data_IF_009382816326
#
_entry.id   IF_009382816326
#
_cell.length_a   1.000
_cell.length_b   1.000
_cell.length_c   1.000
_cell.angle_alpha   90.00
_cell.angle_beta   90.00
_cell.angle_gamma   90.00
#
_symmetry.space_group_name_H-M   'P 1'
#
loop_
_entity.id
_entity.type
_entity.pdbx_description
1 polymer ?
#
# COMPACT_ATOMS: atom_id res chain seq x y z
N UNK A 1 24.53 -13.19 -5.05
CA UNK A 1 25.71 -13.24 -3.68
C UNK A 1 24.71 -13.84 -2.44
N UNK A 2 25.37 -14.56 -1.99
CA UNK A 2 24.16 -15.07 -0.54
C UNK A 2 24.89 -14.12 0.39
N UNK A 3 23.81 -13.85 1.69
CA UNK A 3 23.97 -13.22 2.52
C UNK A 3 23.65 -14.15 3.57
N UNK A 4 24.55 -14.04 4.80
CA UNK A 4 24.23 -14.33 6.21
C UNK A 4 24.10 -13.53 6.93
N UNK A 5 23.09 -13.68 7.83
CA UNK A 5 23.07 -12.68 9.02
C UNK A 5 22.77 -13.15 10.63
N UNK A 6 23.51 -12.94 11.15
CA UNK A 6 23.36 -13.24 12.91
C UNK A 6 22.59 -12.46 13.50
N UNK A 7 21.65 -12.79 14.85
CA UNK A 7 20.96 -11.86 15.22
C UNK A 7 20.92 -12.19 16.79
N UNK A 8 21.32 -11.41 17.55
CA UNK A 8 22.06 -11.19 19.34
C UNK A 8 20.73 -10.22 19.46
N UNK A 9 19.43 -10.59 20.54
CA UNK A 9 18.65 -9.66 21.08
C UNK A 9 18.88 -10.44 22.85
N UNK A 10 19.20 -9.47 23.28
CA UNK A 10 19.91 -8.65 24.69
C UNK A 10 18.52 -8.04 25.20
N UNK A 11 17.46 -8.91 26.37
CA UNK A 11 16.25 -7.78 27.22
C UNK A 11 17.52 -8.02 28.49
N UNK A 12 17.71 -6.45 28.71
CA UNK A 12 18.42 -6.78 30.37
C UNK A 12 16.69 -5.88 31.23
N UNK A 13 17.07 -6.62 31.98
CA UNK A 13 16.18 -5.92 33.56
C UNK A 13 16.92 -4.84 34.22
N UNK A 14 15.89 -4.05 34.38
CA UNK A 14 17.12 -2.70 35.27
C UNK A 14 16.74 -2.39 36.46
N UNK A 15 16.22 -3.57 37.31
CA UNK A 15 16.41 -3.36 38.26
C UNK A 15 16.82 -4.83 38.97
N UNK A 16 16.38 -5.96 38.37
CA UNK A 16 17.96 -7.13 38.60
C UNK A 16 19.40 -7.07 38.04
N UNK A 17 19.53 -6.13 36.49
CA UNK A 17 20.68 -6.27 35.61
C UNK A 17 20.59 -7.43 35.25
N UNK A 18 19.82 -8.54 35.26
CA UNK A 18 19.77 -10.33 34.47
C UNK A 18 19.28 -9.84 33.16
N UNK A 19 20.20 -10.97 32.31
CA UNK A 19 20.13 -10.44 31.21
C UNK A 19 19.74 -11.75 30.07
N UNK A 20 18.41 -11.56 29.29
CA UNK A 20 18.03 -12.86 28.52
C UNK A 20 18.60 -12.54 27.03
N UNK A 21 19.12 -13.81 26.73
CA UNK A 21 19.95 -13.49 25.24
C UNK A 21 19.44 -14.35 24.62
N UNK A 22 18.55 -14.05 22.97
CA UNK A 22 18.38 -14.64 22.14
C UNK A 22 19.38 -14.69 21.13
N UNK A 23 19.79 -15.75 20.05
CA UNK A 23 21.01 -16.24 18.95
C UNK A 23 19.62 -16.83 17.93
N UNK A 24 19.82 -16.19 16.85
CA UNK A 24 19.13 -17.00 15.42
C UNK A 24 19.81 -16.26 14.41
N UNK A 25 19.63 -17.11 13.20
CA UNK A 25 20.07 -16.84 12.29
C UNK A 25 19.09 -16.54 10.83
N UNK A 26 19.11 -15.64 10.00
CA UNK A 26 18.29 -15.24 9.04
C UNK A 26 17.78 -16.08 8.17
N UNK A 27 16.72 -15.94 7.18
CA UNK A 27 16.77 -15.91 5.86
C UNK A 27 16.40 -15.03 5.01
N UNK A 28 17.54 -14.57 4.07
CA UNK A 28 16.85 -13.82 3.04
C UNK A 28 15.88 -13.76 2.08
N UNK A 29 15.33 -12.75 2.10
CA UNK A 29 14.27 -12.59 1.24
C UNK A 29 14.82 -12.10 0.12
N UNK A 30 14.03 -12.45 -1.18
CA UNK A 30 14.23 -11.48 -2.76
C UNK A 30 13.70 -10.42 -2.97
N UNK A 31 13.86 -9.78 -1.28
CA UNK A 31 12.78 -7.88 -1.55
C UNK A 31 13.77 -7.31 -2.34
N UNK A 32 15.45 -7.39 -1.99
CA UNK A 32 16.55 -6.34 -2.38
C UNK A 32 16.91 -6.33 -4.08
N UNK A 33 16.84 -7.78 -4.44
CA UNK A 33 17.09 -8.35 -5.79
C UNK A 33 16.00 -8.16 -6.24
N UNK A 34 14.49 -7.89 -5.95
CA UNK A 34 13.60 -7.13 -6.85
C UNK A 34 13.87 -5.73 -7.23
N UNK A 35 13.96 -4.83 -6.22
CA UNK A 35 14.54 -3.71 -6.30
C UNK A 35 15.39 -3.24 -7.34
N UNK A 36 16.65 -4.20 -7.28
CA UNK A 36 17.74 -3.84 -8.14
C UNK A 36 17.65 -4.69 -9.09
N UNK A 37 16.66 -5.74 -9.70
CA UNK A 37 16.44 -6.26 -10.76
C UNK A 37 15.60 -6.46 -11.44
N UNK A 38 14.21 -5.61 -10.95
CA UNK A 38 13.25 -5.61 -11.92
C UNK A 38 13.32 -3.74 -11.66
N UNK A 39 12.68 -3.31 -13.23
CA UNK A 39 12.44 -2.31 -14.01
C UNK A 39 10.93 -2.22 -14.25
N UNK A 40 9.87 -2.15 -13.84
CA UNK A 40 8.39 -1.86 -14.58
C UNK A 40 8.75 -0.83 -15.09
N UNK A 41 8.31 -0.68 -16.06
CA UNK A 41 7.66 0.74 -16.96
C UNK A 41 9.07 1.48 -16.84
N UNK A 42 10.51 0.49 -16.76
CA UNK A 42 11.65 1.58 -16.88
C UNK A 42 11.58 2.56 -15.39
N UNK A 43 11.02 2.44 -14.70
CA UNK A 43 11.45 3.88 -13.48
C UNK A 43 12.84 3.65 -13.34
N UNK A 44 13.77 3.18 -13.68
CA UNK A 44 15.18 3.74 -13.18
C UNK A 44 16.00 4.32 -13.84
N UNK A 45 15.59 4.89 -14.89
CA UNK A 45 15.92 5.48 -16.15
C UNK A 45 15.06 6.80 -16.09
N UNK A 46 16.06 7.55 -16.91
CA UNK A 46 14.92 8.84 -17.12
C UNK A 46 14.55 8.84 -18.15
N UNK A 47 12.90 8.47 -18.58
CA UNK A 47 12.51 7.77 -19.50
C UNK A 47 11.31 9.13 -19.61
N UNK A 48 10.83 9.89 -19.05
CA UNK A 48 9.17 10.55 -19.30
C UNK A 48 10.05 12.28 -19.70
N UNK A 49 10.95 12.52 -20.42
CA UNK A 49 11.33 13.40 -20.89
C UNK A 49 12.73 14.26 -20.51
N UNK A 50 12.67 15.78 -21.01
CA UNK A 50 14.12 16.60 -21.05
C UNK A 50 13.79 16.88 -19.46
N UNK A 51 13.11 16.88 -18.72
CA UNK A 51 13.19 17.55 -17.72
C UNK A 51 13.06 16.14 -16.06
N UNK A 52 13.10 15.36 -16.62
CA UNK A 52 13.00 14.09 -15.64
C UNK A 52 14.12 13.77 -14.38
N UNK A 53 13.79 14.94 -13.18
CA UNK A 53 14.28 15.25 -12.20
C UNK A 53 14.29 13.57 -10.90
N UNK A 54 13.62 13.24 -11.42
CA UNK A 54 12.71 11.89 -10.39
C UNK A 54 13.49 11.13 -9.71
N UNK A 55 14.51 10.52 -10.63
CA UNK A 55 15.41 9.87 -9.69
C UNK A 55 16.25 9.46 -8.47
N UNK A 56 14.78 10.03 -7.62
CA UNK A 56 15.19 10.81 -5.58
C UNK A 56 15.79 9.09 -5.06
N UNK A 57 15.96 8.21 -5.78
CA UNK A 57 15.89 6.80 -4.29
C UNK A 57 17.46 6.78 -4.43
N UNK A 58 18.13 7.16 -5.15
CA UNK A 58 19.73 6.81 -5.07
C UNK A 58 20.40 7.22 -3.53
N UNK A 59 19.92 8.31 -3.06
CA UNK A 59 20.49 9.03 -1.66
C UNK A 59 19.33 8.73 -0.85
N UNK A 60 18.19 7.77 -1.02
CA UNK A 60 17.31 7.31 -0.17
C UNK A 60 17.40 5.71 0.08
N UNK A 61 17.87 5.27 -1.00
CA UNK A 61 17.94 3.53 -0.85
C UNK A 61 19.26 3.01 -1.09
N UNK A 62 20.62 3.81 -2.15
CA UNK A 62 22.00 3.58 -1.80
C UNK A 62 22.63 3.98 -1.01
N UNK A 63 23.94 3.76 -0.54
CA UNK A 63 23.87 2.22 -0.30
C UNK A 63 23.38 1.22 0.32
N UNK A 64 23.28 -0.35 -0.66
CA UNK A 64 22.55 -1.32 0.47
C UNK A 64 22.25 -1.10 1.68
N UNK A 65 23.47 -1.02 2.35
CA UNK A 65 23.68 -0.99 3.81
C UNK A 65 24.19 0.59 3.74
N UNK A 66 23.54 1.47 4.71
CA UNK A 66 22.70 1.23 6.28
C UNK A 66 21.01 1.89 5.35
N UNK A 67 20.79 1.55 3.96
CA UNK A 67 19.54 2.64 3.26
C UNK A 67 18.50 1.71 2.68
N UNK A 68 18.54 0.77 1.95
CA UNK A 68 18.04 -0.31 1.46
C UNK A 68 17.82 -1.33 2.21
N UNK A 69 18.84 -1.91 3.28
CA UNK A 69 18.38 -2.60 4.43
C UNK A 69 19.59 -1.80 5.96
N UNK A 70 18.36 -1.14 6.43
CA UNK A 70 18.74 -0.23 7.23
C UNK A 70 17.64 0.17 8.39
N UNK A 71 16.99 -0.94 8.53
CA UNK A 71 15.68 -0.56 9.79
C UNK A 71 15.43 -2.01 10.14
N UNK A 72 14.80 -2.20 10.83
CA UNK A 72 14.77 -3.62 11.68
C UNK A 72 12.83 -3.59 11.63
N UNK A 73 12.05 -4.37 11.76
CA UNK A 73 10.39 -4.65 12.33
C UNK A 73 10.65 -5.90 13.13
N UNK A 74 9.87 -5.91 13.96
CA UNK A 74 9.65 -7.36 15.45
C UNK A 74 8.00 -7.39 14.97
N UNK A 75 8.11 -8.54 15.17
CA UNK A 75 6.70 -9.41 14.96
C UNK A 75 6.53 -10.05 16.67
N UNK A 76 4.66 -9.84 16.51
CA UNK A 76 4.57 -10.53 17.63
C UNK A 76 4.36 -12.24 17.27
N UNK A 77 3.75 -12.40 16.12
CA UNK A 77 3.88 -14.03 15.76
C UNK A 77 4.91 -14.53 14.81
N UNK A 78 5.57 -15.61 14.62
CA UNK A 78 6.37 -15.90 14.09
C UNK A 78 6.10 -15.57 12.12
N UNK A 79 7.11 -15.41 11.36
CA UNK A 79 6.99 -15.14 10.13
C UNK A 79 7.01 -16.76 9.29
N UNK A 80 6.05 -16.46 8.14
CA UNK A 80 6.33 -17.37 6.94
C UNK A 80 7.51 -17.60 6.16
N UNK A 81 8.43 -18.52 6.39
CA UNK A 81 10.04 -18.64 5.69
C UNK A 81 9.95 -18.84 4.65
N UNK A 82 9.66 -17.41 3.77
CA UNK A 82 9.75 -17.80 1.92
C UNK A 82 9.97 -16.38 1.54
N UNK A 83 11.10 -16.69 0.30
CA UNK A 83 12.39 -15.53 0.29
C UNK A 83 11.27 -15.21 -0.79
N UNK A 84 9.72 -15.14 -1.10
CA UNK A 84 9.15 -14.33 -1.91
C UNK A 84 8.34 -13.94 -0.55
N UNK A 85 7.86 -14.12 0.37
CA UNK A 85 7.46 -13.18 1.19
C UNK A 85 8.28 -11.95 1.84
N UNK A 86 8.06 -11.18 0.91
CA UNK A 86 8.83 -9.37 1.00
C UNK A 86 7.46 -8.61 1.76
N UNK A 87 6.27 -8.97 2.61
CA UNK A 87 5.57 -8.70 3.68
C UNK A 87 4.40 -9.74 3.75
N UNK A 88 4.47 -9.70 5.23
CA UNK A 88 3.82 -10.27 5.88
C UNK A 88 2.22 -9.82 5.85
N UNK A 89 1.55 -10.86 6.35
CA UNK A 89 -0.05 -10.76 6.09
C UNK A 89 -0.02 -9.45 7.27
N UNK A 90 -1.58 -8.77 7.31
CA UNK A 90 -2.04 -7.42 8.17
C UNK A 90 -2.32 -8.10 9.29
N UNK A 91 -2.69 -9.57 9.84
CA UNK A 91 -2.61 -10.13 10.96
C UNK A 91 -1.71 -10.10 11.81
N UNK A 92 -0.03 -9.79 11.35
CA UNK A 92 0.99 -9.84 12.11
C UNK A 92 1.40 -8.69 11.68
N UNK A 93 1.08 -6.98 12.00
CA UNK A 93 1.28 -6.03 11.50
C UNK A 93 2.89 -5.94 12.82
N UNK A 94 3.99 -4.90 12.34
CA UNK A 94 4.79 -4.90 13.92
C UNK A 94 4.54 -4.67 14.81
N UNK A 95 5.24 -5.06 15.90
CA UNK A 95 4.90 -4.59 17.02
C UNK A 95 6.26 -3.35 17.39
N UNK A 96 6.91 -2.78 17.34
CA UNK A 96 8.09 -2.37 16.79
C UNK A 96 8.79 -2.33 16.10
N UNK A 97 10.02 -1.64 15.58
CA UNK A 97 10.41 -0.87 14.70
C UNK A 97 11.84 -0.37 15.14
N UNK A 98 12.76 -0.31 14.16
CA UNK A 98 13.69 1.24 14.04
C UNK A 98 14.23 1.16 12.88
N UNK A 99 14.95 2.34 12.63
CA UNK A 99 15.68 3.07 11.20
C UNK A 99 17.20 3.04 11.32
N UNK A 100 17.83 3.29 10.82
CA UNK A 100 19.36 3.93 10.79
C UNK A 100 19.37 5.22 11.34
N UNK A 101 18.66 5.29 12.41
CA UNK A 101 19.16 6.64 13.06
C UNK A 101 18.13 6.89 14.22
N UNK A 102 18.59 7.41 15.20
CA UNK A 102 17.98 7.57 16.34
C UNK A 102 16.24 8.14 16.49
N UNK A 103 15.90 7.46 17.61
CA UNK A 103 14.69 7.95 17.67
C UNK A 103 14.45 9.31 18.40
N UNK A 104 13.91 10.59 17.14
CA UNK A 104 13.86 12.34 17.79
C UNK A 104 12.56 12.39 18.22
N UNK A 105 11.64 11.45 18.25
CA UNK A 105 10.03 11.60 18.49
C UNK A 105 9.90 10.76 19.75
N UNK A 106 8.32 10.93 20.10
CA UNK A 106 7.85 10.40 21.25
C UNK A 106 6.99 8.77 20.34
N UNK A 107 7.59 8.52 19.35
CA UNK A 107 7.24 7.17 18.80
C UNK A 107 7.80 5.95 19.79
N UNK A 108 6.48 5.44 20.81
CA UNK A 108 7.54 4.48 21.53
C UNK A 108 7.37 3.22 20.95
N UNK A 109 6.75 2.90 19.97
CA UNK A 109 7.24 1.64 19.24
C UNK A 109 8.72 1.64 18.52
N UNK A 110 9.25 2.70 18.59
CA UNK A 110 10.25 2.67 17.60
C UNK A 110 11.96 2.85 18.73
N UNK A 111 12.78 2.10 18.22
CA UNK A 111 13.83 2.17 18.58
C UNK A 111 14.81 3.37 18.35
N UNK A 112 16.30 3.80 18.69
CA UNK A 112 17.29 3.86 18.04
C UNK A 112 17.97 3.20 17.84
N UNK A 113 19.54 3.52 16.64
CA UNK A 113 20.52 3.03 16.24
C UNK A 113 21.37 3.29 16.59
N UNK A 114 22.27 3.10 17.32
CA UNK A 114 23.35 3.25 18.25
C UNK A 114 24.41 3.10 16.85
N UNK A 115 24.80 4.63 16.73
CA UNK A 115 25.61 5.41 15.38
C UNK A 115 26.81 5.08 15.38
N UNK A 116 27.23 4.34 17.00
CA UNK A 116 28.60 4.07 17.44
C UNK A 116 29.28 2.72 17.23
N UNK A 117 28.11 1.62 17.50
CA UNK A 117 28.11 0.48 17.36
C UNK A 117 28.06 0.10 16.10
N UNK A 118 26.79 1.11 15.33
CA UNK A 118 26.42 0.08 14.06
C UNK A 118 27.74 0.84 12.90
N UNK A 119 28.27 -0.21 12.18
CA UNK A 119 29.60 0.33 10.96
C UNK A 119 29.26 -0.58 10.44
N UNK A 120 30.05 -0.53 8.89
CA UNK A 120 30.63 -1.47 7.82
C UNK A 120 31.63 -2.94 8.77
N UNK A 121 31.75 -3.43 7.56
CA UNK A 121 32.38 -4.63 7.88
C UNK A 121 33.09 -4.50 6.76
N UNK A 122 34.25 -5.20 6.50
CA UNK A 122 35.27 -5.89 5.07
C UNK A 122 34.40 -6.49 4.50
N UNK A 123 33.50 -7.22 4.67
CA UNK A 123 32.73 -7.97 4.20
C UNK A 123 31.06 -8.30 4.42
N UNK A 124 30.55 -7.10 5.00
CA UNK A 124 29.62 -6.66 5.47
C UNK A 124 29.16 -5.68 6.29
N UNK A 125 28.07 -5.63 7.37
CA UNK A 125 27.44 -4.63 8.05
C UNK A 125 27.29 -5.15 9.23
N UNK A 126 27.01 -4.46 10.75
CA UNK A 126 27.00 -4.56 11.77
C UNK A 126 25.72 -3.87 11.82
N UNK A 127 24.60 -3.89 12.46
CA UNK A 127 24.16 -2.90 12.99
C UNK A 127 23.50 -2.99 14.30
N UNK A 128 22.85 -2.14 15.10
CA UNK A 128 23.10 -1.86 16.99
C UNK A 128 21.79 -1.19 16.92
N UNK A 129 20.77 -1.98 17.33
CA UNK A 129 19.82 -1.03 17.84
C UNK A 129 19.41 -0.93 18.95
N UNK A 130 18.43 0.04 19.65
CA UNK A 130 18.46 -0.26 21.25
C UNK A 130 17.05 0.74 21.28
N UNK A 131 16.64 0.25 22.39
CA UNK A 131 15.00 0.86 22.87
C UNK A 131 14.85 0.34 24.39
N UNK A 132 14.69 1.72 24.99
CA UNK A 132 14.64 2.40 26.12
C UNK A 132 13.02 1.43 26.85
N UNK A 133 13.33 1.62 28.12
CA UNK A 133 12.16 0.98 29.18
C UNK A 133 10.74 1.41 28.19
N UNK A 134 10.48 2.35 27.85
CA UNK A 134 9.19 2.91 27.33
C UNK A 134 8.50 2.37 25.70
N UNK A 135 9.55 1.70 24.94
CA UNK A 135 9.90 1.48 23.65
C UNK A 135 10.28 0.39 23.43
N UNK A 136 9.44 -0.46 22.30
CA UNK A 136 9.11 -1.49 21.98
C UNK A 136 8.58 -2.89 22.66
N UNK A 137 7.93 -1.82 23.46
CA UNK A 137 6.94 -3.23 24.14
C UNK A 137 6.04 -4.39 23.45
N UNK A 138 5.78 -5.11 24.18
CA UNK A 138 5.31 -6.18 23.50
C UNK A 138 5.87 -7.69 23.38
N UNK A 139 5.28 -8.80 22.72
CA UNK A 139 5.58 -10.09 22.39
C UNK A 139 6.74 -10.32 21.67
N UNK A 140 7.29 -10.43 21.53
CA UNK A 140 8.46 -10.46 19.99
C UNK A 140 9.01 -12.31 19.94
N UNK A 141 8.76 -12.50 18.22
CA UNK A 141 8.58 -13.84 18.20
C UNK A 141 9.45 -14.08 16.58
N UNK A 142 9.53 -12.61 16.09
CA UNK A 142 10.59 -12.74 14.79
C UNK A 142 10.93 -11.40 14.58
N UNK A 143 11.94 -11.14 13.93
CA UNK A 143 12.96 -10.10 13.05
C UNK A 143 12.68 -10.34 11.79
N UNK A 144 12.57 -8.89 11.48
CA UNK A 144 13.02 -8.67 9.70
C UNK A 144 13.50 -7.34 9.80
N UNK A 145 14.68 -7.75 8.72
CA UNK A 145 15.27 -6.43 8.22
C UNK A 145 14.67 -5.22 7.51
N UNK A 146 15.25 -4.78 7.80
CA UNK A 146 13.64 -3.51 6.26
C UNK A 146 14.47 -2.34 6.27
N UNK A 147 14.12 -1.81 4.91
CA UNK A 147 14.91 -0.44 4.88
C UNK A 147 14.84 0.34 5.94
N UNK A 148 15.71 1.75 5.57
CA UNK A 148 15.58 2.89 6.30
C UNK A 148 14.47 3.30 6.86
N UNK A 149 13.60 3.61 5.39
CA UNK A 149 12.33 4.48 5.49
C UNK A 149 11.19 3.25 5.90
N UNK A 150 10.95 1.99 5.64
CA UNK A 150 10.27 1.13 6.34
C UNK A 150 10.62 1.00 7.72
N UNK A 151 11.82 1.28 8.28
CA UNK A 151 12.05 1.38 10.13
C UNK A 151 11.64 2.31 10.69
N UNK A 152 11.60 3.38 9.91
CA UNK A 152 10.73 4.94 10.26
C UNK A 152 9.54 4.85 11.45
N UNK A 153 8.54 4.83 10.60
CA UNK A 153 7.22 4.58 11.06
C UNK A 153 6.46 3.33 9.92
N UNK A 154 6.60 2.16 10.62
CA UNK A 154 6.19 1.22 9.84
C UNK A 154 4.46 1.06 10.15
N UNK A 155 4.06 0.05 9.49
CA UNK A 155 2.24 0.24 9.29
C UNK A 155 1.95 0.23 10.80
N UNK A 156 0.40 1.19 10.85
CA UNK A 156 0.04 1.05 12.33
C UNK A 156 0.70 2.35 13.33
N UNK A 157 1.65 2.91 12.20
CA UNK A 157 2.27 4.12 13.52
C UNK A 157 1.30 5.45 13.41
N UNK A 158 1.73 5.68 14.84
CA UNK A 158 0.58 6.99 15.92
C UNK A 158 0.97 8.52 15.48
N UNK A 159 2.82 8.38 14.59
CA UNK A 159 3.06 9.49 14.91
C UNK A 159 3.51 9.98 13.62
N UNK A 160 3.39 9.35 12.45
CA UNK A 160 3.81 9.16 11.04
C UNK A 160 2.67 8.55 10.04
N UNK A 161 2.44 8.40 9.18
CA UNK A 161 1.97 7.53 8.18
C UNK A 161 2.21 7.44 6.63
N UNK A 162 3.17 8.33 5.99
CA UNK A 162 4.46 8.48 4.99
C UNK A 162 4.88 8.33 4.53
N UNK A 163 5.84 8.02 5.62
CA UNK A 163 7.15 6.90 5.44
C UNK A 163 7.50 5.62 4.45
N UNK A 164 6.64 4.80 4.83
CA UNK A 164 6.12 3.69 4.36
C UNK A 164 6.10 4.00 2.34
N UNK A 165 5.81 5.20 2.01
CA UNK A 165 5.55 5.40 0.42
C UNK A 165 6.81 6.18 -0.34
N UNK A 166 7.57 5.60 -0.55
CA UNK A 166 8.98 6.51 -0.95
C UNK A 166 8.79 6.80 -2.92
N UNK A 167 8.40 8.17 -2.54
CA UNK A 167 7.98 8.40 -4.40
C UNK A 167 9.42 8.25 -4.85
N UNK A 168 9.16 7.72 -6.16
CA UNK A 168 10.36 7.31 -6.94
C UNK A 168 10.07 8.16 -8.80
N UNK A 169 8.66 8.02 -9.38
CA UNK A 169 8.77 8.69 -10.65
C UNK A 169 7.36 9.67 -10.53
N UNK A 170 7.62 10.96 -11.24
CA UNK A 170 6.49 11.35 -11.70
C UNK A 170 6.69 11.44 -13.55
N UNK A 171 5.25 11.12 -14.51
CA UNK A 171 5.28 11.03 -15.35
C UNK A 171 3.85 12.34 -15.76
N UNK A 172 4.41 13.54 -16.23
CA UNK A 172 3.16 14.20 -16.79
C UNK A 172 2.26 13.89 -18.03
N UNK A 173 1.16 13.52 -18.01
CA UNK A 173 0.10 13.09 -18.48
C UNK A 173 -0.92 14.32 -19.06
N UNK A 174 -0.86 15.45 -18.55
CA UNK A 174 -1.54 16.82 -18.57
C UNK A 174 -1.83 17.35 -20.25
N UNK A 175 -0.40 17.10 -21.16
CA UNK A 175 -0.79 17.28 -22.44
C UNK A 175 -1.83 16.17 -23.07
N UNK A 176 -1.92 14.72 -22.26
CA UNK A 176 -3.35 14.08 -23.20
C UNK A 176 -4.14 14.20 -23.32
N UNK A 177 -4.95 14.53 -24.21
CA UNK A 177 -6.28 14.43 -24.87
C UNK A 177 -7.65 14.23 -23.57
N UNK A 178 -8.21 14.81 -23.13
CA UNK A 178 -9.54 14.04 -22.29
C UNK A 178 -10.02 13.13 -22.31
N UNK A 179 -9.86 12.19 -23.40
CA UNK A 179 -10.44 10.78 -23.66
C UNK A 179 -9.54 9.83 -22.91
N UNK A 180 -8.24 10.27 -23.15
CA UNK A 180 -6.85 9.50 -22.76
C UNK A 180 -6.69 9.65 -21.29
N UNK A 181 -7.01 11.25 -21.09
CA UNK A 181 -6.54 10.75 -19.26
C UNK A 181 -7.67 10.16 -18.70
N UNK A 182 -9.48 10.15 -19.29
CA UNK A 182 -9.99 9.65 -18.73
C UNK A 182 -9.69 8.10 -18.47
N UNK A 183 -9.28 7.39 -19.55
CA UNK A 183 -9.12 5.76 -19.86
C UNK A 183 -8.08 5.75 -18.73
N UNK A 184 -7.02 6.73 -18.14
CA UNK A 184 -6.12 6.36 -17.28
C UNK A 184 -6.71 6.73 -15.68
N UNK A 185 -7.74 7.47 -15.18
CA UNK A 185 -8.46 7.60 -14.46
C UNK A 185 -9.58 6.72 -14.23
N UNK A 186 -9.96 6.36 -14.98
CA UNK A 186 -10.72 4.83 -14.67
C UNK A 186 -10.59 3.55 -14.45
N UNK A 187 -9.29 3.46 -14.90
CA UNK A 187 -8.33 2.21 -14.42
C UNK A 187 -8.74 1.57 -12.85
N UNK A 188 -9.20 0.11 -13.30
CA UNK A 188 -9.62 -0.43 -11.98
C UNK A 188 -8.39 -1.64 -11.80
N UNK A 189 -7.83 -1.88 -12.98
CA UNK A 189 -6.86 -3.17 -12.60
C UNK A 189 -5.43 -2.96 -13.83
N UNK A 190 -4.24 -2.96 -13.03
CA UNK A 190 -3.10 -3.69 -13.94
C UNK A 190 -2.63 -4.83 -13.96
N UNK A 191 -2.73 -5.43 -15.12
CA UNK A 191 -2.04 -6.77 -15.12
C UNK A 191 -0.29 -6.32 -15.54
N UNK A 192 0.71 -6.26 -14.72
CA UNK A 192 1.72 -5.76 -14.97
C UNK A 192 2.66 -7.00 -15.84
N UNK A 193 2.71 -8.32 -15.16
CA UNK A 193 3.16 -9.50 -15.85
C UNK A 193 2.90 -9.04 -17.18
N UNK A 194 2.01 -9.12 -18.18
CA UNK A 194 0.90 -9.26 -19.16
C UNK A 194 0.91 -7.77 -19.94
N UNK A 195 1.82 -6.93 -19.46
CA UNK A 195 1.73 -5.57 -19.85
C UNK A 195 0.11 -4.86 -20.15
N UNK A 196 -0.92 -5.05 -18.97
CA UNK A 196 -2.02 -4.51 -19.35
C UNK A 196 -2.55 -4.05 -18.40
N UNK A 197 -3.55 -3.00 -19.04
CA UNK A 197 -4.28 -1.74 -18.11
C UNK A 197 -5.84 -2.18 -18.34
N UNK A 198 -6.98 -1.99 -17.84
CA UNK A 198 -7.93 -2.25 -17.43
C UNK A 198 -9.19 -1.07 -17.45
N UNK A 199 -9.91 -0.60 -17.88
CA UNK A 199 -10.38 0.48 -17.72
C UNK A 199 -11.99 0.40 -17.59
N UNK A 200 -12.92 0.47 -16.45
CA UNK A 200 -14.23 0.77 -16.68
C UNK A 200 -14.72 2.17 -16.21
N UNK A 201 -15.91 2.65 -17.19
CA UNK A 201 -16.61 3.30 -17.27
C UNK A 201 -17.69 3.61 -17.50
N UNK A 202 -19.05 4.45 -16.98
CA UNK A 202 -19.96 4.71 -17.06
C UNK A 202 -20.70 5.15 -18.18
N UNK A 203 -21.37 5.56 -19.14
CA UNK A 203 -22.32 6.57 -19.66
C UNK A 203 -23.53 5.91 -20.49
N UNK A 204 -24.67 6.77 -20.47
CA UNK A 204 -25.99 6.59 -21.10
C UNK A 204 -26.58 5.09 -21.10
N UNK A 205 -26.39 4.54 -19.69
CA UNK A 205 -27.04 3.24 -18.87
C UNK A 205 -26.00 1.98 -20.20
N UNK A 206 -24.91 2.27 -19.88
CA UNK A 206 -23.66 1.28 -20.52
C UNK A 206 -22.91 1.67 -19.59
N UNK A 207 -22.30 0.13 -19.38
CA UNK A 207 -20.83 0.41 -18.66
C UNK A 207 -19.89 0.13 -19.75
N UNK A 208 -18.76 0.31 -19.83
CA UNK A 208 -17.70 0.22 -21.54
C UNK A 208 -16.48 -0.34 -20.61
N UNK A 209 -16.09 -1.52 -20.99
CA UNK A 209 -14.40 -2.28 -20.35
C UNK A 209 -13.97 -2.18 -21.26
N UNK A 210 -12.98 -1.27 -21.61
CA UNK A 210 -11.56 -0.78 -22.28
C UNK A 210 -9.96 -1.83 -21.97
N UNK A 211 -9.86 -2.81 -22.76
CA UNK A 211 -8.35 -3.22 -22.24
C UNK A 211 -7.32 -2.22 -23.12
N UNK A 212 -6.71 -2.33 -22.65
CA UNK A 212 -5.20 -1.39 -22.91
C UNK A 212 -3.96 -2.27 -22.86
N UNK A 213 -2.94 -1.79 -23.99
CA UNK A 213 -1.45 -2.42 -23.85
C UNK A 213 -1.08 -1.45 -22.83
N UNK A 214 -0.34 -1.56 -21.88
CA UNK A 214 0.83 -0.59 -21.38
C UNK A 214 2.33 -1.32 -21.46
N UNK A 215 2.97 -0.89 -21.53
CA UNK A 215 4.48 -0.86 -21.52
C UNK A 215 4.69 -0.74 -20.21
N UNK A 216 4.91 -2.03 -19.92
CA UNK A 216 5.65 -2.10 -18.31
C UNK A 216 7.06 -3.21 -18.60
N UNK A 217 6.93 -4.32 -18.86
CA UNK A 217 8.24 -5.36 -18.67
C UNK A 217 8.68 -5.40 -20.42
N UNK A 218 7.30 -5.66 -21.18
CA UNK A 218 7.66 -5.83 -22.60
C UNK A 218 7.69 -4.58 -23.41
N UNK A 219 8.54 -3.72 -23.91
CA UNK A 219 8.65 -2.39 -24.52
C UNK A 219 8.70 -2.53 -26.39
N UNK A 220 8.13 -2.32 -27.03
CA UNK A 220 7.88 -2.08 -28.57
C UNK A 220 8.75 -0.99 -28.72
N UNK A 221 9.28 -0.91 -30.27
CA UNK A 221 10.09 -0.14 -30.67
C UNK A 221 9.78 0.90 -30.73
N UNK A 222 8.36 1.13 -30.90
CA UNK A 222 8.04 2.82 -31.20
C UNK A 222 7.22 2.76 -29.88
N UNK A 223 7.49 2.59 -28.87
CA UNK A 223 6.43 2.85 -27.69
C UNK A 223 6.77 3.70 -26.77
N UNK A 224 6.51 4.67 -26.38
CA UNK A 224 6.94 5.84 -24.99
C UNK A 224 7.16 5.36 -24.02
N UNK A 225 7.75 5.27 -22.77
CA UNK A 225 7.63 5.21 -21.19
C UNK A 225 6.81 6.20 -20.41
N UNK A 226 6.26 7.61 -21.63
CA UNK A 226 5.69 8.55 -21.19
C UNK A 226 3.86 8.61 -21.26
N UNK A 227 3.80 7.14 -20.55
CA UNK A 227 2.39 7.05 -20.93
C UNK A 227 1.42 7.73 -22.22
N UNK A 228 2.12 7.77 -23.15
CA UNK A 228 1.88 8.75 -24.44
C UNK A 228 1.13 7.59 -25.41
N UNK A 229 1.77 6.29 -25.09
CA UNK A 229 1.65 5.25 -26.28
C UNK A 229 0.81 4.23 -25.42
N UNK A 230 0.09 4.49 -24.64
CA UNK A 230 -1.19 3.54 -24.11
C UNK A 230 -2.06 2.73 -25.52
N UNK A 231 -2.05 1.70 -25.84
CA UNK A 231 -3.01 1.02 -26.82
C UNK A 231 -4.05 0.44 -26.65
N UNK A 232 -4.86 0.75 -27.23
CA UNK A 232 -6.41 0.24 -26.77
C UNK A 232 -6.53 -1.13 -27.76
N UNK A 233 -6.83 -2.44 -27.07
CA UNK A 233 -6.78 -3.81 -27.56
C UNK A 233 -8.10 -4.92 -27.72
N UNK A 234 -8.42 -3.90 -26.93
CA UNK A 234 -9.91 -4.53 -26.81
C UNK A 234 -11.34 -3.47 -26.40
N UNK A 235 -12.70 -3.43 -26.65
CA UNK A 235 -13.73 -2.59 -26.04
C UNK A 235 -15.13 -3.51 -25.54
N UNK A 236 -15.14 -3.87 -24.40
CA UNK A 236 -17.00 -4.43 -24.32
C UNK A 236 -17.42 -3.11 -23.82
N UNK A 237 -19.09 -3.24 -24.74
CA UNK A 237 -20.10 -2.16 -24.11
C UNK A 237 -21.06 -3.62 -23.30
N UNK A 238 -21.68 -3.07 -22.26
CA UNK A 238 -22.73 -3.75 -21.15
C UNK A 238 -23.63 -2.75 -21.31
N UNK A 239 -24.91 -2.68 -21.92
CA UNK A 239 -25.97 -2.32 -21.32
C UNK A 239 -26.55 -2.49 -20.18
N UNK A 240 -26.91 -1.38 -19.37
CA UNK A 240 -27.71 -1.79 -18.28
C UNK A 240 -28.75 -1.76 -17.97
N UNK A 241 -29.73 -2.05 -17.56
CA UNK A 241 -31.09 -2.32 -17.06
C UNK A 241 -31.65 -1.34 -15.91
N UNK A 242 -30.80 -1.55 -14.64
CA UNK A 242 -30.73 -1.28 -13.12
C UNK A 242 -29.62 -1.00 -12.75
N UNK A 243 -28.09 -1.31 -13.22
CA UNK A 243 -27.38 -0.30 -12.97
C UNK A 243 -27.30 1.07 -13.60
N UNK A 244 -27.12 1.93 -12.23
CA UNK A 244 -27.03 3.24 -12.63
C UNK A 244 -26.31 4.01 -11.89
N UNK A 245 -25.15 5.06 -12.48
CA UNK A 245 -24.37 6.02 -11.03
C UNK A 245 -25.75 6.74 -10.66
N UNK A 246 -25.52 7.45 -9.80
CA UNK A 246 -26.49 8.54 -8.70
C UNK A 246 -26.05 10.02 -9.21
N UNK A 247 -26.42 11.24 -8.74
CA UNK A 247 -26.60 12.44 -9.01
C UNK A 247 -26.29 13.17 -10.69
N UNK A 248 -26.53 14.16 -10.82
CA UNK A 248 -27.05 14.50 -11.84
C UNK A 248 -26.09 15.61 -12.75
N UNK A 249 -25.66 16.07 -11.46
CA UNK A 249 -24.62 17.14 -11.78
C UNK A 249 -23.29 16.74 -11.93
N UNK A 250 -22.90 15.41 -10.55
CA UNK A 250 -21.75 15.06 -10.56
C UNK A 250 -22.29 13.38 -10.44
N UNK A 251 -21.65 12.43 -11.17
CA UNK A 251 -22.08 11.00 -11.42
C UNK A 251 -21.67 10.10 -9.84
N UNK A 252 -22.44 9.76 -8.96
CA UNK A 252 -22.20 9.13 -8.06
C UNK A 252 -21.67 7.88 -8.49
N UNK A 253 -20.53 7.18 -8.07
CA UNK A 253 -20.14 5.81 -8.82
C UNK A 253 -18.91 5.61 -8.58
N UNK A 254 -18.55 4.08 -8.67
CA UNK A 254 -17.13 3.82 -8.78
C UNK A 254 -16.70 2.44 -9.43
N UNK A 255 -16.18 1.84 -9.68
CA UNK A 255 -15.67 0.77 -10.23
C UNK A 255 -14.35 0.03 -9.44
N UNK A 256 -14.49 -1.18 -9.08
CA UNK A 256 -13.03 -2.00 -8.08
C UNK A 256 -12.87 -3.03 -9.00
N UNK A 257 -11.94 -3.30 -8.66
CA UNK A 257 -11.32 -4.75 -8.75
C UNK A 257 -11.70 -5.93 -7.82
N UNK A 258 -12.44 -7.10 -7.73
CA UNK A 258 -12.81 -7.59 -6.59
C UNK A 258 -11.16 -8.87 -6.25
N UNK A 259 -10.43 -8.64 -7.15
CA UNK A 259 -9.18 -9.83 -7.25
C UNK A 259 -10.19 -11.42 -7.22
N UNK A 260 -11.16 -11.50 -7.52
CA UNK A 260 -11.74 -12.72 -7.50
C UNK A 260 -12.34 -13.56 -8.81
N UNK A 261 -11.53 -12.82 -10.25
CA UNK A 261 -12.43 -13.05 -10.34
C UNK A 261 -12.85 -12.29 -11.55
N UNK A 262 -13.62 -11.03 -10.86
CA UNK A 262 -14.79 -10.18 -11.02
C UNK A 262 -14.42 -8.86 -10.81
N UNK A 263 -14.99 -7.60 -11.94
CA UNK A 263 -15.07 -6.45 -11.58
C UNK A 263 -16.32 -6.29 -11.56
N UNK A 264 -16.49 -5.49 -9.92
CA UNK A 264 -17.69 -4.67 -9.33
C UNK A 264 -17.78 -3.16 -9.31
N UNK A 265 -18.84 -2.86 -10.08
CA UNK A 265 -19.63 -1.43 -9.85
C UNK A 265 -20.59 -0.99 -8.87
N UNK A 266 -20.40 0.23 -8.44
CA UNK A 266 -21.02 0.49 -6.94
C UNK A 266 -21.76 1.78 -7.23
N UNK A 267 -22.82 2.09 -7.08
CA UNK A 267 -22.85 3.68 -6.35
C UNK A 267 -24.15 3.82 -5.84
N UNK A 268 -24.44 5.36 -4.95
CA UNK A 268 -25.35 5.51 -4.19
C UNK A 268 -25.72 6.82 -4.21
N UNK A 269 -26.55 7.50 -3.22
CA UNK A 269 -26.29 8.27 -2.77
C UNK A 269 -25.83 8.58 -0.99
N UNK A 270 -25.27 9.78 -0.82
CA UNK A 270 -25.38 9.78 0.59
C UNK A 270 -26.37 9.89 1.57
N UNK A 271 -26.41 9.26 2.59
CA UNK A 271 -27.43 9.41 3.63
C UNK A 271 -27.25 9.16 5.13
N UNK A 272 -27.79 10.62 5.88
CA UNK A 272 -27.56 10.69 6.90
C UNK A 272 -27.93 9.85 7.89
N UNK A 273 -29.47 8.94 7.79
CA UNK A 273 -29.97 8.31 8.29
C UNK A 273 -31.00 7.48 7.57
N UNK A 274 -32.12 6.04 7.65
CA UNK A 274 -32.62 5.21 7.07
C UNK A 274 -31.66 4.31 6.62
N UNK A 275 -32.04 3.54 5.82
CA UNK A 275 -31.64 2.63 4.56
C UNK A 275 -30.74 3.50 3.66
N UNK A 276 -29.48 3.04 3.26
CA UNK A 276 -29.30 2.94 1.61
C UNK A 276 -29.60 2.55 0.95
N UNK A 277 -29.77 3.04 -0.37
CA UNK A 277 -29.69 2.06 -1.72
C UNK A 277 -28.79 2.08 -2.44
N UNK A 278 -28.23 1.11 -2.73
CA UNK A 278 -27.09 0.63 -3.70
C UNK A 278 -27.71 0.20 -5.06
N UNK A 279 -27.03 0.33 -6.01
CA UNK A 279 -26.91 0.13 -7.07
C UNK A 279 -25.48 -0.73 -7.67
N UNK A 280 -25.57 -1.92 -7.90
CA UNK A 280 -24.60 -2.85 -8.31
C UNK A 280 -24.38 -3.17 -9.32
N UNK A 281 -22.91 -4.13 -10.18
CA UNK A 281 -22.69 -4.01 -11.50
C UNK A 281 -21.68 -5.12 -10.89
N UNK A 282 -21.41 -6.35 -11.45
CA UNK A 282 -21.10 -7.77 -11.22
C UNK A 282 -20.51 -8.38 -12.54
N UNK A 283 -19.02 -8.01 -12.92
CA UNK A 283 -18.54 -8.07 -14.33
C UNK A 283 -17.72 -9.60 -14.43
N UNK A 284 -17.79 -10.33 -14.87
CA UNK A 284 -16.98 -11.34 -15.40
C UNK A 284 -15.51 -11.16 -15.46
N UNK A 285 -14.71 -11.10 -15.43
CA UNK A 285 -13.05 -10.79 -15.86
C UNK A 285 -13.20 -11.76 -17.45
N UNK A 286 -13.19 -13.01 -17.29
CA UNK A 286 -13.14 -13.86 -18.39
C UNK A 286 -14.01 -13.72 -19.33
N UNK A 287 -15.14 -13.71 -19.06
CA UNK A 287 -16.35 -13.39 -20.46
C UNK A 287 -16.98 -12.16 -20.28
N UNK A 288 -16.88 -11.65 -19.65
CA UNK A 288 -17.65 -10.15 -19.62
C UNK A 288 -19.31 -10.03 -19.27
N UNK A 289 -19.40 -11.40 -19.06
CA UNK A 289 -20.75 -11.86 -18.32
C UNK A 289 -21.25 -10.93 -17.27
N UNK A 290 -22.60 -10.39 -17.33
CA UNK A 290 -22.69 -9.99 -16.03
C UNK A 290 -24.15 -9.68 -15.20
N UNK A 291 -24.14 -9.53 -14.09
CA UNK A 291 -25.48 -9.30 -13.26
C UNK A 291 -25.08 -8.01 -12.56
N UNK A 292 -26.69 -7.20 -12.59
CA UNK A 292 -26.61 -5.86 -11.90
C UNK A 292 -27.92 -6.14 -11.12
N UNK A 293 -27.72 -5.15 -10.02
CA UNK A 293 -29.06 -4.65 -9.55
C UNK A 293 -29.02 -3.84 -8.40
N UNK A 294 -29.66 -3.91 -7.73
CA UNK A 294 -30.36 -3.07 -6.24
C UNK A 294 -30.24 -3.34 -4.61
N UNK A 295 -29.66 -2.99 -4.05
CA UNK A 295 -29.38 -3.41 -3.15
C UNK A 295 -30.24 -2.19 -1.66
N UNK A 296 -31.21 -2.58 -0.46
CA UNK A 296 -31.86 -1.84 0.30
C UNK A 296 -30.80 -2.72 1.10
N UNK A 297 -29.78 -1.18 2.05
CA UNK A 297 -29.16 -1.64 2.97
C UNK A 297 -29.19 -1.48 4.76
N UNK A 298 -29.90 -1.95 5.30
CA UNK A 298 -30.84 -1.76 6.57
C UNK A 298 -30.33 -0.71 7.35
N UNK A 299 -30.88 0.49 7.45
CA UNK A 299 -29.71 1.56 8.86
C UNK A 299 -28.70 1.87 8.48
N UNK A 300 -27.89 1.26 7.03
CA UNK A 300 -26.58 1.57 6.83
C UNK A 300 -26.57 3.28 6.31
N UNK A 301 -25.47 4.11 7.32
CA UNK A 301 -25.78 5.49 6.90
C UNK A 301 -24.48 6.11 6.09
N UNK A 302 -24.46 6.03 4.77
CA UNK A 302 -23.05 5.64 4.03
C UNK A 302 -22.67 7.10 3.18
N UNK A 303 -21.44 7.56 3.31
CA UNK A 303 -20.85 8.38 2.11
C UNK A 303 -20.94 7.81 0.88
N UNK A 304 -21.09 8.95 0.05
CA UNK A 304 -21.01 8.40 -1.86
C UNK A 304 -20.03 7.45 -1.51
N UNK A 305 -20.15 5.99 -2.46
CA UNK A 305 -19.07 5.40 -2.29
C UNK A 305 -17.83 5.61 -3.64
N UNK A 306 -17.92 6.57 -3.99
CA UNK A 306 -17.30 7.29 -5.43
C UNK A 306 -17.81 8.37 -6.10
N UNK A 307 -17.36 8.70 -7.19
CA UNK A 307 -17.95 9.96 -8.14
C UNK A 307 -16.81 9.84 -9.27
N UNK A 308 -17.01 10.19 -10.09
CA UNK A 308 -16.14 10.73 -11.28
C UNK A 308 -16.88 11.73 -12.57
N UNK A 309 -16.41 12.26 -13.09
CA UNK A 309 -16.55 13.34 -14.22
C UNK A 309 -15.05 13.52 -14.62
N UNK A 310 -15.51 14.29 -15.90
CA UNK A 310 -14.65 15.51 -16.40
C UNK A 310 -15.44 16.58 -16.69
N UNK A 311 -14.33 17.72 -15.81
CA UNK A 311 -14.67 19.09 -16.70
C UNK A 311 -13.95 19.84 -17.34
N UNK A 312 -12.79 20.30 -16.67
CA UNK A 312 -11.30 20.93 -17.37
C UNK A 312 -10.47 20.09 -17.30
N UNK A 313 -10.62 19.03 -16.50
CA UNK A 313 -9.20 18.07 -15.70
C UNK A 313 -10.16 16.64 -14.67
N UNK A 314 -9.28 15.75 -15.09
CA UNK A 314 -10.53 14.65 -14.38
C UNK A 314 -10.39 15.05 -12.97
N UNK A 315 -11.65 14.77 -12.51
CA UNK A 315 -12.09 14.45 -10.82
C UNK A 315 -12.60 13.35 -10.36
N UNK A 316 -11.76 12.75 -10.01
CA UNK A 316 -11.99 11.74 -9.13
C UNK A 316 -12.39 11.58 -7.54
N UNK A 317 -13.23 10.68 -7.26
CA UNK A 317 -13.21 10.46 -5.66
C UNK A 317 -13.74 9.06 -5.65
N UNK A 318 -12.63 8.25 -4.70
CA UNK A 318 -12.73 6.51 -3.86
C UNK A 318 -12.85 6.57 -2.48
N UNK A 319 -14.24 6.49 -1.96
CA UNK A 319 -14.80 6.20 -0.44
C UNK A 319 -14.60 4.55 -0.52
N UNK A 320 -14.06 3.88 -0.94
CA UNK A 320 -14.98 2.55 -1.22
C UNK A 320 -13.60 1.33 -1.57
N UNK A 321 -13.76 0.07 -1.51
CA UNK A 321 -12.58 -0.73 -1.32
C UNK A 321 -13.45 -2.61 -1.67
N UNK A 322 -13.16 -3.36 -2.11
CA UNK A 322 -13.69 -4.63 -2.24
C UNK A 322 -12.39 -5.57 -1.86
N UNK A 323 -12.59 -6.40 -0.84
CA UNK A 323 -11.46 -7.21 -0.17
C UNK A 323 -12.51 -8.64 0.36
N UNK A 324 -11.71 -10.01 -0.38
CA UNK A 324 -12.02 -11.24 -0.31
C UNK A 324 -14.31 -11.31 0.00
N UNK A 325 -14.34 -11.17 -1.10
CA UNK A 325 -16.21 -10.76 -1.19
C UNK A 325 -17.09 -9.75 -0.15
N UNK A 326 -16.36 -9.14 -0.13
CA UNK A 326 -17.18 -7.81 0.52
C UNK A 326 -16.14 -6.42 0.55
N UNK A 327 -17.81 -5.10 0.01
CA UNK A 327 -17.42 -4.32 -0.43
C UNK A 327 -17.54 -3.15 1.14
N UNK A 328 -16.11 -2.24 0.96
CA UNK A 328 -16.49 -1.25 2.69
C UNK A 328 -16.40 -0.49 1.86
N UNK A 329 -17.21 0.26 2.81
CA UNK A 329 -17.65 1.48 2.27
C UNK A 329 -17.31 2.43 3.45
N UNK A 330 -16.98 4.16 3.35
CA UNK A 330 -17.11 5.15 4.74
C UNK A 330 -18.77 5.04 5.04
N UNK A 331 -18.48 5.16 6.46
CA UNK A 331 -19.67 5.57 7.60
C UNK A 331 -19.79 7.18 7.18
N UNK A 332 -21.28 7.26 6.89
CA UNK A 332 -21.99 9.43 6.85
C UNK A 332 -21.25 9.86 8.10
N UNK A 333 -21.15 9.57 9.31
CA UNK A 333 -20.77 10.04 10.67
C UNK A 333 -19.25 10.09 10.80
N UNK A 334 -18.67 9.38 9.98
CA UNK A 334 -16.84 9.29 10.07
C UNK A 334 -16.94 8.65 10.98
N UNK A 335 -17.19 7.41 11.48
CA UNK A 335 -17.09 6.79 12.73
C UNK A 335 -17.01 5.21 12.46
N UNK A 336 -17.08 4.71 11.25
CA UNK A 336 -16.85 3.68 11.07
C UNK A 336 -16.68 3.70 9.50
N UNK A 337 -16.56 2.03 9.09
CA UNK A 337 -16.39 1.47 7.64
C UNK A 337 -17.66 0.33 7.83
N UNK A 338 -18.55 0.55 7.43
CA UNK A 338 -19.53 -0.93 6.43
C UNK A 338 -19.02 -1.97 5.78
N UNK A 339 -18.76 -3.01 6.53
CA UNK A 339 -18.57 -4.35 5.77
C UNK A 339 -19.76 -4.55 5.21
N UNK A 340 -19.50 -4.77 3.73
CA UNK A 340 -21.21 -5.39 3.10
C UNK A 340 -20.85 -6.46 2.48
N UNK A 341 -21.13 -7.48 2.44
CA UNK A 341 -21.43 -9.13 2.24
C UNK A 341 -21.95 -9.17 0.22
N UNK A 342 -20.69 -9.23 -0.68
CA UNK A 342 -21.32 -8.90 -2.27
C UNK A 342 -22.23 -10.03 -2.22
N UNK A 343 -22.60 -11.46 -2.15
CA UNK A 343 -23.09 -12.10 -2.06
C UNK A 343 -24.83 -12.27 -1.44
N UNK A 344 -24.24 -11.70 -0.50
CA UNK A 344 -25.62 -11.66 1.08
C UNK A 344 -25.86 -10.34 1.43
N UNK A 345 -26.49 -9.13 0.65
CA UNK A 345 -26.54 -8.08 1.02
C UNK A 345 -27.13 -7.64 2.67
N UNK A 346 -27.94 -8.54 2.97
CA UNK A 346 -28.53 -8.72 4.51
C UNK A 346 -27.20 -8.69 5.36
N UNK A 347 -25.79 -9.24 5.12
CA UNK A 347 -25.20 -9.16 5.60
C UNK A 347 -23.94 -7.81 5.88
N UNK A 348 -24.45 -6.80 6.34
CA UNK A 348 -23.70 -5.43 7.14
C UNK A 348 -23.62 -5.22 8.07
N UNK A 349 -22.38 -5.46 8.52
CA UNK A 349 -21.63 -4.85 9.78
C UNK A 349 -21.06 -3.54 9.51
N UNK A 350 -21.03 -2.72 10.59
CA UNK A 350 -20.21 -1.19 10.64
C UNK A 350 -19.37 -2.11 11.57
N UNK A 351 -18.12 -1.96 11.08
CA UNK A 351 -17.04 -1.73 11.95
C UNK A 351 -16.56 -0.46 12.57
N UNK A 352 -16.57 -0.79 13.98
CA UNK A 352 -16.30 0.98 14.58
C UNK A 352 -14.82 1.15 14.70
N UNK A 353 -14.57 2.59 14.22
CA UNK A 353 -13.30 2.93 14.28
C UNK A 353 -12.57 3.02 15.68
N UNK A 354 -13.92 3.40 16.38
CA UNK A 354 -13.94 3.81 17.76
C UNK A 354 -13.70 5.53 18.43
N UNK A 355 -13.50 6.12 17.14
CA UNK A 355 -13.27 7.70 16.89
C UNK A 355 -13.98 8.12 15.73
N UNK A 356 -13.92 9.68 15.98
CA UNK A 356 -14.72 10.24 14.48
C UNK A 356 -12.89 10.27 13.90
N UNK A 357 -13.42 10.12 12.41
CA UNK A 357 -11.93 9.65 11.72
C UNK A 357 -12.32 11.35 11.08
N UNK A 358 -10.81 11.98 11.03
CA UNK A 358 -10.40 13.33 10.17
C UNK A 358 -11.14 13.31 8.97
N UNK A 359 -11.22 11.91 8.24
CA UNK A 359 -11.94 11.86 6.82
C UNK A 359 -11.19 12.89 5.89
N UNK A 360 -9.95 12.73 5.60
CA UNK A 360 -9.41 13.43 4.78
C UNK A 360 -9.10 12.32 3.73
N UNK A 361 -8.50 12.88 2.41
CA UNK A 361 -8.21 11.66 1.44
C UNK A 361 -6.47 11.68 1.38
N UNK A 362 -6.50 10.66 1.58
CA UNK A 362 -4.58 10.13 1.32
C UNK A 362 -3.30 10.75 1.05
N UNK A 363 -4.15 11.22 -0.48
CA UNK A 363 -2.96 12.82 -1.46
C UNK A 363 -3.43 13.87 -0.44
N UNK A 364 -3.33 15.00 -1.25
CA UNK A 364 -3.85 16.79 -1.02
C UNK A 364 -5.11 16.64 -1.43
N UNK A 365 -6.08 17.93 -1.14
CA UNK A 365 -7.20 17.92 -0.76
C UNK A 365 -7.15 18.56 -2.10
N UNK A 366 -8.53 18.51 -3.11
CA UNK A 366 -8.75 19.11 -4.35
C UNK A 366 -9.81 18.53 -5.68
N UNK A 367 -9.05 18.51 -6.93
CA UNK A 367 -9.92 17.99 -8.03
C UNK A 367 -10.03 16.28 -7.73
N UNK A 368 -8.90 15.59 -7.16
CA UNK A 368 -9.20 14.30 -7.31
C UNK A 368 -8.80 13.55 -5.99
N UNK A 369 -9.21 12.88 -5.13
CA UNK A 369 -9.07 12.45 -3.67
C UNK A 369 -9.79 11.17 -3.48
N UNK A 370 -8.83 10.10 -3.05
CA UNK A 370 -8.89 8.71 -2.34
C UNK A 370 -9.02 8.74 -1.01
N UNK A 371 -9.86 8.32 -0.65
CA UNK A 371 -9.87 8.13 1.13
C UNK A 371 -9.89 6.63 1.32
N UNK A 372 -10.43 6.18 0.59
CA UNK A 372 -9.87 3.75 0.61
C UNK A 372 -8.89 3.91 -0.13
N UNK A 373 -8.00 2.65 0.11
CA UNK A 373 -7.49 2.36 -0.63
C UNK A 373 -7.27 0.82 -0.16
N UNK A 374 -6.31 -0.02 -0.82
CA UNK A 374 -5.84 -1.09 -0.84
C UNK A 374 -4.79 -1.62 -0.84
N UNK A 375 -3.40 -1.57 -0.12
CA UNK A 375 -2.20 -2.27 -0.05
C UNK A 375 -1.79 -3.40 0.63
N UNK A 376 -1.11 -4.44 -0.09
CA UNK A 376 -1.72 -5.76 0.18
C UNK A 376 -2.59 -6.63 0.48
N UNK A 377 -2.93 -6.98 1.82
CA UNK A 377 -4.28 -6.99 2.38
C UNK A 377 -4.81 -6.15 3.38
N UNK A 378 -4.06 -5.13 2.96
CA UNK A 378 -4.80 -4.23 4.01
C UNK A 378 -5.57 -2.51 3.84
N UNK A 379 -6.50 -2.35 4.14
CA UNK A 379 -7.54 -1.16 3.97
C UNK A 379 -6.98 0.17 4.20
N UNK A 380 -6.22 1.15 3.57
CA UNK A 380 -6.16 2.27 4.48
C UNK A 380 -6.77 3.02 4.19
N UNK A 381 -7.28 4.09 5.49
CA UNK A 381 -7.98 5.58 5.54
C UNK A 381 -6.68 6.30 6.21
N UNK A 382 -7.57 7.62 6.24
CA UNK A 382 -6.93 8.62 6.53
C UNK A 382 -5.86 8.04 8.42
N UNK A 383 -6.80 8.20 9.17
CA UNK A 383 -6.41 8.34 10.76
C UNK A 383 -6.36 6.78 11.24
N UNK A 384 -7.14 5.35 10.07
CA UNK A 384 -6.93 4.00 10.46
C UNK A 384 -6.55 2.88 9.68
N UNK A 385 -6.42 2.08 9.81
CA UNK A 385 -6.31 0.89 8.71
C UNK A 385 -7.17 0.13 9.21
N UNK A 386 -7.81 -1.23 8.67
CA UNK A 386 -8.31 -2.65 8.64
C UNK A 386 -7.59 -3.53 7.91
N UNK A 387 -6.85 -4.37 9.14
CA UNK A 387 -6.03 -5.69 9.26
C UNK A 387 -7.34 -6.59 8.12
N UNK A 388 -6.83 -8.22 7.55
CA UNK A 388 -6.92 -9.03 7.32
C UNK A 388 -8.31 -9.28 8.06
N UNK A 389 -8.68 -9.13 9.12
CA UNK A 389 -9.58 -9.86 9.87
C UNK A 389 -10.59 -8.95 11.12
N UNK A 390 -10.44 -7.77 10.04
CA UNK A 390 -11.19 -6.41 10.19
C UNK A 390 -10.97 -5.93 11.40
N UNK A 391 -9.57 -5.60 12.10
CA UNK A 391 -9.29 -5.05 13.50
C UNK A 391 -9.02 -3.60 13.05
N UNK A 392 -9.48 -2.52 13.32
CA UNK A 392 -9.28 -1.51 13.00
C UNK A 392 -8.05 -1.16 13.98
N UNK A 393 -7.07 -0.50 12.85
CA UNK A 393 -5.86 -0.45 13.82
C UNK A 393 -5.77 1.87 13.50
N UNK A 394 -5.71 2.23 14.42
CA UNK A 394 -5.49 3.43 14.33
C UNK A 394 -4.21 4.41 13.97
N UNK A 395 -4.23 4.92 13.36
CA UNK A 395 -2.83 5.74 13.16
C UNK A 395 -2.84 7.38 13.18
N UNK A 396 -1.10 7.71 12.85
CA UNK A 396 -1.23 9.30 12.92
C UNK A 396 -2.24 10.16 12.47
N UNK A 397 -2.82 9.26 11.35
CA UNK A 397 -3.30 10.56 10.10
C UNK A 397 -2.94 11.38 9.43
N UNK A 398 -1.62 11.22 8.63
CA UNK A 398 -1.08 11.96 7.93
C UNK A 398 -0.97 11.53 5.58
N UNK A 399 -0.77 12.69 5.49
CA UNK A 399 -0.96 13.09 4.17
C UNK A 399 0.59 11.98 3.46
N UNK A 400 0.24 11.10 2.73
CA UNK A 400 0.69 9.83 2.74
C UNK A 400 1.22 10.19 1.04
N UNK A 401 0.53 10.88 -0.13
CA UNK A 401 1.08 11.34 -1.05
C UNK A 401 1.10 12.94 -1.82
N UNK A 402 2.22 12.75 -2.00
CA UNK A 402 2.60 14.32 -1.93
C UNK A 402 1.57 15.13 -3.21
N UNK A 403 0.28 14.73 -3.89
CA UNK A 403 -0.47 15.14 -4.95
C UNK A 403 -1.92 14.51 -4.46
N UNK A 404 -2.87 15.06 -5.06
CA UNK A 404 -4.41 15.01 -5.40
C UNK A 404 -4.05 13.45 -6.16
N UNK A 405 -4.82 12.00 -5.55
CA UNK A 405 -5.01 11.18 -6.14
C UNK A 405 -5.98 10.52 -6.71
N UNK A 406 -6.40 10.31 -7.70
CA UNK A 406 -7.40 9.70 -8.96
C UNK A 406 -8.00 8.99 -9.07
N UNK A 407 -6.78 7.60 -8.70
CA UNK A 407 -7.57 6.62 -9.27
C UNK A 407 -7.05 5.74 -8.34
N UNK A 408 -7.65 4.00 -8.24
CA UNK A 408 -7.16 3.22 -6.73
C UNK A 408 -5.50 2.91 -6.98
N UNK A 409 -4.97 2.51 -5.84
CA UNK A 409 -3.27 2.08 -5.95
C UNK A 409 -3.07 1.12 -6.59
N UNK A 410 -2.34 0.83 -7.90
CA UNK A 410 -2.29 -0.64 -8.19
C UNK A 410 -0.48 -1.23 -7.85
N UNK A 411 -0.92 -2.29 -7.39
CA UNK A 411 0.66 -2.47 -6.63
C UNK A 411 1.39 -3.65 -7.36
N UNK A 412 2.51 -3.81 -7.48
CA UNK A 412 3.50 -4.89 -7.79
C UNK A 412 4.86 -5.37 -6.98
N UNK A 413 4.75 -5.88 -6.64
CA UNK A 413 5.65 -6.46 -5.36
C UNK A 413 6.26 -5.14 -4.38
N UNK A 414 7.25 -4.83 -4.21
CA UNK A 414 7.54 -3.31 -3.63
C UNK A 414 7.09 -2.22 -4.31
N UNK A 415 6.11 -2.62 -5.76
CA UNK A 415 6.31 -0.94 -6.12
C UNK A 415 4.15 -0.51 -6.18
N UNK A 416 4.22 0.68 -6.25
CA UNK A 416 2.73 1.28 -5.96
C UNK A 416 2.73 1.90 -7.29
N UNK A 417 1.75 2.27 -8.21
CA UNK A 417 1.37 3.66 -8.61
C UNK A 417 -0.09 4.01 -8.86
N UNK A 418 -0.34 5.27 -9.30
CA UNK A 418 -1.48 5.64 -8.97
C UNK A 418 -1.63 7.12 -10.36
N UNK A 419 -3.01 6.69 -10.93
CA UNK A 419 -2.91 8.32 -11.64
C UNK A 419 -3.30 9.47 -10.19
N UNK A 420 -2.75 10.58 -10.15
CA UNK A 420 -3.00 12.07 -10.08
C UNK A 420 -3.44 13.23 -11.04
N UNK A 421 -4.56 13.98 -10.66
CA UNK A 421 -5.04 15.38 -10.84
C UNK A 421 -5.07 16.08 -9.88
N UNK A 422 -4.25 17.75 -10.46
CA UNK A 422 -4.43 18.45 -9.70
C UNK A 422 -4.62 19.84 -10.41
N UNK A 423 -5.82 20.23 -10.54
CA UNK A 423 -6.21 21.24 -11.58
C UNK A 423 -5.57 21.81 -12.60
N UNK A 424 -5.07 20.86 -13.91
CA UNK A 424 -4.48 20.85 -14.79
C UNK A 424 -3.50 19.92 -14.79
N UNK A 425 -2.51 19.54 -13.43
CA UNK A 425 -1.30 19.48 -13.15
C UNK A 425 -1.50 17.59 -13.06
N UNK A 426 -1.67 17.09 -14.29
CA UNK A 426 -2.12 15.29 -14.37
C UNK A 426 -0.80 14.80 -14.30
N UNK A 427 -0.51 13.46 -13.85
CA UNK A 427 0.53 12.83 -13.33
C UNK A 427 -0.12 11.40 -13.39
N UNK A 428 0.93 10.85 -13.96
CA UNK A 428 1.16 9.36 -13.06
C UNK A 428 2.78 9.02 -12.14
N UNK A 429 2.37 8.93 -11.23
CA UNK A 429 3.21 8.46 -10.21
C UNK A 429 3.72 6.90 -9.39
N UNK A 430 4.87 7.01 -9.47
CA UNK A 430 5.43 5.63 -9.10
C UNK A 430 5.77 6.07 -7.41
N UNK A 431 5.76 4.57 -6.85
CA UNK A 431 6.09 4.70 -5.43
C UNK A 431 6.75 3.88 -4.85
N UNK A 432 7.66 3.60 -3.99
CA UNK A 432 7.94 1.99 -3.39
C UNK A 432 7.66 2.01 -2.31
N UNK A 433 7.11 0.81 -2.15
CA UNK A 433 6.48 0.29 -0.93
C UNK A 433 8.08 -0.20 0.77
N UNK A 434 8.13 0.55 1.48
CA UNK A 434 9.28 0.49 2.03
C UNK A 434 9.68 -0.23 3.14
N UNK A 435 8.62 -0.92 3.77
CA UNK A 435 8.38 -2.08 5.01
C UNK A 435 8.37 -3.04 4.51
N UNK A 436 9.15 -3.26 3.30
CA UNK A 436 9.41 -4.52 3.50
C UNK A 436 10.21 -5.70 3.71
N UNK A 437 10.67 -6.70 4.04
CA UNK A 437 11.09 -7.93 4.64
C UNK A 437 12.40 -8.16 4.13
N UNK A 438 13.71 -7.42 3.96
CA UNK A 438 14.82 -7.98 3.18
C UNK A 438 15.53 -9.10 4.06
N UNK A 439 15.06 -9.43 5.15
CA UNK A 439 15.22 -10.73 5.87
C UNK A 439 14.30 -11.12 6.81
N UNK A 440 13.90 -12.31 7.04
CA UNK A 440 13.24 -12.88 7.79
C UNK A 440 13.80 -14.17 8.99
N UNK A 441 13.97 -13.83 10.44
CA UNK A 441 14.15 -14.17 11.41
C UNK A 441 13.24 -14.47 12.83
N UNK A 442 12.90 -15.68 12.74
CA UNK A 442 12.09 -16.36 14.15
C UNK A 442 12.76 -16.47 15.17
N UNK A 443 12.39 -16.19 16.24
CA UNK A 443 13.03 -16.33 17.60
C UNK A 443 12.84 -18.43 17.28
N UNK A 444 13.42 -19.16 18.03
CA UNK A 444 13.16 -20.45 18.82
C UNK A 444 12.54 -20.15 20.19
N UNK A 445 12.17 -19.13 20.90
CA UNK A 445 11.04 -19.19 21.36
C UNK A 445 11.03 -17.63 21.94
N UNK A 446 9.83 -17.38 21.87
CA UNK A 446 9.33 -15.76 21.82
C UNK A 446 9.45 -14.94 23.34
N UNK A 447 10.03 -13.53 23.02
CA UNK A 447 10.34 -13.06 23.89
C UNK A 447 9.49 -11.81 24.28
N UNK A 448 9.45 -11.44 25.83
CA UNK A 448 8.57 -10.41 26.40
C UNK A 448 9.38 -9.03 26.68
N UNK A 449 9.18 -7.92 26.02
CA UNK A 449 9.45 -7.21 26.23
C UNK A 449 8.77 -5.96 27.13
N UNK A 450 9.01 -5.54 28.46
CA UNK A 450 7.99 -4.58 29.19
C UNK A 450 8.88 -3.31 29.50
N UNK A 451 8.39 -2.62 30.12
CA UNK A 451 8.63 -1.42 30.79
C UNK A 451 9.72 -1.44 31.68
N UNK A 452 10.28 -2.70 32.47
CA UNK A 452 11.23 -2.84 33.13
C UNK A 452 12.54 -3.30 32.31
N UNK A 453 12.61 -3.67 31.02
CA UNK A 453 13.45 -4.01 30.72
C UNK A 453 14.00 -3.27 29.35
N UNK A 454 15.07 -3.03 29.03
CA UNK A 454 15.77 -2.66 27.64
C UNK A 454 16.07 -3.81 27.31
N UNK A 455 15.77 -3.31 25.19
CA UNK A 455 16.25 -3.87 24.54
C UNK A 455 17.89 -3.85 23.46
N UNK A 456 18.25 -4.31 23.32
CA UNK A 456 19.32 -4.40 22.20
C UNK A 456 19.75 -5.30 21.57
N UNK A 457 19.62 -4.73 20.29
CA UNK A 457 19.89 -5.68 18.96
C UNK A 457 20.71 -5.37 18.25
N UNK A 458 21.53 -6.43 18.12
CA UNK A 458 22.88 -6.31 17.70
C UNK A 458 22.27 -7.66 16.30
N UNK A 459 22.44 -7.10 14.60
CA UNK A 459 22.57 -7.77 14.05
C UNK A 459 23.76 -7.66 13.14
N UNK A 460 24.34 -8.77 12.71
CA UNK A 460 25.51 -8.92 11.84
C UNK A 460 25.12 -9.42 10.56
N UNK A 461 25.21 -8.43 9.38
CA UNK A 461 24.77 -9.15 7.94
C UNK A 461 26.06 -9.35 7.01
N UNK A 462 27.02 -10.61 6.76
CA UNK A 462 27.64 -10.72 5.89
C UNK A 462 27.75 -11.91 4.54
N UNK A 463 28.42 -11.31 3.63
CA UNK A 463 28.39 -12.44 2.38
C UNK A 463 29.09 -13.74 2.66
N UNK A 464 28.07 -14.15 2.50
CA UNK A 464 28.95 -16.23 2.42
C UNK A 464 29.38 -16.08 1.10
N UNK A 465 30.94 -16.49 1.18
CA UNK A 465 31.81 -16.72 0.43
C UNK A 465 32.14 -18.08 0.16
N UNK A 466 31.29 -19.05 0.53
CA UNK A 466 30.99 -20.02 0.22
C UNK A 466 30.85 -20.88 -1.27
N UNK A 467 30.50 -19.98 -1.77
CA UNK A 467 30.47 -20.15 -3.11
C UNK A 467 30.54 -19.18 -4.56
N UNK A 468 31.90 -18.65 -4.39
CA UNK A 468 32.74 -18.41 -5.29
C UNK A 468 34.00 -19.08 -6.07
N UNK A 469 33.69 -20.12 -5.86
CA UNK A 469 34.45 -21.33 -6.60
C UNK A 469 33.91 -22.08 -7.48
N UNK A 470 33.09 -21.36 -8.24
CA UNK A 470 33.17 -22.48 -9.72
C UNK A 470 32.90 -21.85 -11.09
#
# INVERSE_FOLDING_TARGET
>A
MKLKGEMVLELTDKNTGEIETVRETNMITNAVNHLLGINPAALWYKTSGEYDASLMWNDNMLPICPNMIGGILLFSKTLTEDADNIYPSSDNLPVAYASNNVNSTANTARGSMNLTESKALDNGYKFVWEFTPSQGNGTIAAVGLTSKQGGANAWGSMVNSATPYLYIRNIDIGNLSEKKQMQLFHAVEIDFENNLLYAISYADSAVTVEKFRMPIFNIGLNEKLDDSTLTLLDTHVLTCSTFTFCGSYTPYGTFLDGRDGYWYGFANEENASGSATMYWIRISKSDYSFTEGTWTLPNARLQIVGSGKYENYPEMVHKSVVRNGYLYALSYDKKGVYKINLANPADVTLLKIGFTSANKPLGSSGSSEVYLTMVNDLIIGWDFMIDVNDNVIRTAGTQRFDQNIGSQIFQYREYLTCFCSSYGTESHKWFILTPYLASINNLSSAVVKNADKTMKITYTLTEDTSGSAS
#
